data_IF_533298054340
#
_entry.id   IF_533298054340
#
_cell.length_a   1.000
_cell.length_b   1.000
_cell.length_c   1.000
_cell.angle_alpha   90.00
_cell.angle_beta   90.00
_cell.angle_gamma   90.00
#
_symmetry.space_group_name_H-M   'P 1'
#
loop_
_entity.id
_entity.type
_entity.pdbx_description
1 polymer ?
#
# COMPACT_ATOMS: atom_id res chain seq x y z
N UNK A 1 -65.70 26.72 54.79
CA UNK A 1 -66.75 26.72 53.47
C UNK A 1 -65.90 25.93 52.67
N UNK A 2 -66.41 25.07 51.34
CA UNK A 2 -65.98 24.83 50.57
C UNK A 2 -64.61 23.79 49.75
N UNK A 3 -64.98 22.06 49.64
CA UNK A 3 -64.82 21.49 49.31
C UNK A 3 -63.31 21.17 48.23
N UNK A 4 -62.34 20.40 48.53
CA UNK A 4 -62.40 19.45 47.30
C UNK A 4 -61.86 17.89 47.89
N UNK A 5 -61.70 16.63 47.55
CA UNK A 5 -61.41 15.33 47.37
C UNK A 5 -60.66 15.60 46.45
N UNK A 6 -58.97 15.10 46.31
CA UNK A 6 -58.27 14.38 44.86
C UNK A 6 -57.48 13.26 45.57
N UNK A 7 -57.98 11.59 45.44
CA UNK A 7 -57.39 10.85 45.86
C UNK A 7 -55.89 11.22 44.62
N UNK A 8 -54.58 10.33 45.54
CA UNK A 8 -53.36 10.53 44.54
C UNK A 8 -53.49 9.20 45.08
N UNK A 9 -53.13 7.92 43.85
CA UNK A 9 -52.35 7.00 43.73
C UNK A 9 -51.25 6.21 43.76
N UNK A 10 -50.63 5.53 44.64
CA UNK A 10 -49.64 5.52 44.75
C UNK A 10 -49.01 4.16 43.91
N UNK A 11 -48.30 4.88 42.43
CA UNK A 11 -47.41 3.93 41.74
C UNK A 11 -46.13 4.05 42.03
N UNK A 12 -46.28 2.39 42.65
CA UNK A 12 -44.45 2.19 42.63
C UNK A 12 -44.53 1.55 40.96
N UNK A 13 -43.16 2.44 40.56
CA UNK A 13 -41.99 1.46 39.42
C UNK A 13 -41.26 0.77 39.96
N UNK A 14 -41.47 -0.55 39.76
CA UNK A 14 -40.36 -1.10 39.52
C UNK A 14 -39.31 -1.21 38.39
N UNK A 15 -37.97 -0.41 39.10
CA UNK A 15 -37.06 -0.43 37.60
C UNK A 15 -36.75 -1.47 37.64
N UNK A 16 -36.88 -2.41 36.72
CA UNK A 16 -36.03 -3.31 36.33
C UNK A 16 -34.58 -2.86 35.58
N UNK A 17 -33.71 -3.27 36.51
CA UNK A 17 -32.14 -3.01 35.70
C UNK A 17 -31.85 -4.09 34.71
N UNK A 18 -31.75 -3.99 33.59
CA UNK A 18 -31.80 -5.04 32.98
C UNK A 18 -30.02 -4.46 32.49
N UNK A 19 -29.13 -5.74 32.96
CA UNK A 19 -27.50 -5.58 32.82
C UNK A 19 -27.44 -5.53 31.26
N UNK A 20 -26.89 -4.96 30.78
CA UNK A 20 -26.69 -4.95 29.18
C UNK A 20 -25.25 -6.16 29.36
N UNK A 21 -25.52 -7.35 28.67
CA UNK A 21 -24.37 -8.31 28.49
C UNK A 21 -23.49 -7.62 27.45
N UNK A 22 -22.72 -7.08 27.39
CA UNK A 22 -21.56 -6.62 26.29
C UNK A 22 -21.26 -8.03 25.72
N UNK A 23 -21.87 -8.55 24.22
CA UNK A 23 -21.00 -9.59 23.87
C UNK A 23 -19.25 -9.64 24.19
N UNK A 24 -18.81 -10.74 24.31
CA UNK A 24 -17.42 -10.79 24.53
C UNK A 24 -16.58 -9.74 23.29
N UNK A 25 -15.91 -9.20 23.56
CA UNK A 25 -15.10 -8.57 22.65
C UNK A 25 -14.17 -9.62 21.67
N UNK A 26 -14.16 -9.67 20.37
CA UNK A 26 -13.45 -10.36 19.69
C UNK A 26 -11.70 -9.79 19.66
N UNK A 27 -10.86 -10.44 20.34
CA UNK A 27 -9.82 -10.19 20.31
C UNK A 27 -9.49 -10.05 19.07
N UNK A 28 -8.46 -8.66 18.36
CA UNK A 28 -8.52 -8.15 17.05
C UNK A 28 -7.41 -9.33 16.75
N UNK A 29 -7.92 -10.12 15.72
CA UNK A 29 -7.23 -10.87 15.01
C UNK A 29 -5.74 -10.54 14.07
N UNK A 30 -4.75 -10.60 15.01
CA UNK A 30 -3.52 -9.98 13.88
C UNK A 30 -3.57 -10.81 12.68
N UNK A 31 -2.98 -10.30 11.47
CA UNK A 31 -3.39 -10.58 9.98
C UNK A 31 -2.51 -12.26 10.08
N UNK A 32 -2.78 -13.16 10.14
CA UNK A 32 -2.44 -14.68 10.28
C UNK A 32 -2.86 -15.76 8.65
N UNK A 33 -2.24 -15.07 7.60
CA UNK A 33 -1.94 -15.93 6.47
C UNK A 33 -0.79 -17.31 6.90
N UNK A 34 -1.62 -18.67 6.45
CA UNK A 34 -0.78 -19.83 6.03
C UNK A 34 -1.15 -20.07 5.25
N UNK A 35 0.57 -21.27 4.59
CA UNK A 35 -0.44 -21.92 3.51
C UNK A 35 0.23 -23.56 4.30
N UNK A 36 -0.56 -24.49 3.42
CA UNK A 36 -0.64 -26.04 3.89
C UNK A 36 -0.12 -26.61 2.23
N UNK A 37 0.85 -27.49 2.84
CA UNK A 37 0.86 -28.50 1.93
C UNK A 37 0.18 -29.98 2.30
N UNK A 38 -0.85 -30.36 1.67
CA UNK A 38 -0.86 -31.94 1.97
C UNK A 38 -0.97 -32.92 1.62
N UNK A 39 -0.09 -33.74 1.47
CA UNK A 39 0.73 -34.54 0.62
C UNK A 39 0.37 -36.55 1.08
N UNK A 40 -0.18 -37.06 0.41
CA UNK A 40 -0.33 -38.24 0.73
C UNK A 40 0.79 -38.99 0.30
N UNK A 41 1.82 -39.56 1.44
CA UNK A 41 2.72 -40.17 1.20
C UNK A 41 3.26 -40.98 0.54
N UNK A 42 1.86 -42.41 1.34
CA UNK A 42 1.58 -43.86 0.64
C UNK A 42 0.20 -44.27 1.41
N UNK A 43 0.01 -44.85 0.25
CA UNK A 43 -1.38 -45.63 0.36
C UNK A 43 -1.77 -46.96 -0.12
N UNK A 44 -2.73 -47.89 0.97
CA UNK A 44 -2.93 -49.23 0.50
C UNK A 44 -3.88 -49.37 0.60
N UNK A 45 -4.70 -50.30 0.83
CA UNK A 45 -6.24 -50.95 0.74
C UNK A 45 -6.50 -50.94 2.19
N UNK A 46 -7.11 -50.33 2.46
CA UNK A 46 -8.06 -49.57 3.66
C UNK A 46 -6.64 -48.51 4.57
N UNK A 47 -6.06 -47.76 4.04
CA UNK A 47 -5.11 -46.57 4.85
C UNK A 47 -4.22 -46.03 3.76
N UNK A 48 -3.54 -45.21 4.63
CA UNK A 48 -2.95 -44.17 4.35
C UNK A 48 -1.89 -43.45 5.11
N UNK A 49 -0.99 -43.07 4.59
CA UNK A 49 0.19 -41.87 5.32
C UNK A 49 0.36 -40.75 3.99
N UNK A 50 -0.05 -39.57 5.66
CA UNK A 50 0.08 -38.58 5.08
C UNK A 50 0.76 -37.53 6.00
N UNK A 51 1.86 -36.77 4.93
CA UNK A 51 2.20 -35.40 5.49
C UNK A 51 1.97 -34.02 5.42
N UNK A 52 2.35 -33.11 6.12
CA UNK A 52 0.91 -31.59 6.63
C UNK A 52 2.27 -30.61 6.86
N UNK A 53 2.59 -29.92 5.80
CA UNK A 53 3.48 -29.06 6.23
C UNK A 53 2.92 -27.68 6.11
N UNK A 54 3.13 -26.89 7.51
CA UNK A 54 2.51 -25.82 7.72
C UNK A 54 3.07 -24.42 7.82
N UNK A 55 3.15 -23.27 7.20
CA UNK A 55 3.84 -21.86 7.19
C UNK A 55 2.88 -21.27 7.85
N UNK A 56 3.73 -20.77 8.61
CA UNK A 56 3.32 -19.52 9.21
C UNK A 56 3.51 -18.16 7.90
N UNK A 57 2.69 -17.27 7.89
CA UNK A 57 2.85 -15.74 7.06
C UNK A 57 2.68 -14.89 7.84
N UNK A 58 1.71 -14.93 9.02
CA UNK A 58 1.28 -13.93 9.79
C UNK A 58 2.44 -13.75 10.61
N UNK A 59 1.72 -13.06 11.65
CA UNK A 59 2.77 -13.05 13.25
C UNK A 59 2.81 -14.13 13.99
N UNK A 60 4.03 -13.70 14.70
CA UNK A 60 4.33 -14.84 15.31
C UNK A 60 3.18 -15.59 16.34
N UNK A 61 3.67 -16.66 16.40
CA UNK A 61 2.32 -17.68 16.90
C UNK A 61 3.38 -18.34 18.37
N UNK A 62 2.57 -17.95 19.31
CA UNK A 62 3.67 -18.65 20.81
C UNK A 62 2.66 -20.05 21.27
N UNK A 63 1.84 -20.54 20.09
CA UNK A 63 1.02 -21.60 20.09
C UNK A 63 0.11 -21.82 19.16
N UNK A 64 0.55 -22.82 18.23
CA UNK A 64 -0.70 -23.23 16.88
C UNK A 64 -1.06 -24.33 17.48
N UNK A 65 -2.80 -24.39 16.38
CA UNK A 65 -3.55 -25.79 16.28
C UNK A 65 -3.94 -25.53 14.87
N UNK A 66 -3.69 -26.44 13.83
CA UNK A 66 -4.07 -26.82 12.87
C UNK A 66 -5.44 -27.15 12.83
N UNK A 67 -6.38 -26.88 11.97
CA UNK A 67 -7.57 -27.71 11.94
C UNK A 67 -8.13 -27.74 10.50
N UNK A 68 -8.78 -29.21 10.26
CA UNK A 68 -9.23 -29.06 8.62
C UNK A 68 -10.28 -30.84 8.58
N UNK A 69 -11.24 -30.67 7.62
CA UNK A 69 -11.77 -31.89 7.86
C UNK A 69 -11.62 -33.03 6.44
N UNK A 70 -11.64 -33.80 6.77
CA UNK A 70 -11.52 -34.97 6.16
C UNK A 70 -12.72 -34.84 5.20
N UNK A 71 -12.41 -35.03 3.53
CA UNK A 71 -13.84 -35.18 2.54
C UNK A 71 -14.64 -36.48 2.93
N UNK A 72 -14.19 -37.40 2.70
CA UNK A 72 -15.03 -38.59 2.82
C UNK A 72 -15.49 -39.35 4.61
N UNK A 73 -16.39 -39.33 4.99
CA UNK A 73 -17.08 -40.10 6.39
C UNK A 73 -16.27 -41.83 6.32
N UNK A 74 -15.73 -41.87 5.41
CA UNK A 74 -14.77 -43.43 5.57
C UNK A 74 -13.63 -42.54 6.24
N UNK A 75 -13.06 -41.76 6.29
CA UNK A 75 -11.63 -41.72 6.69
C UNK A 75 -11.60 -40.89 8.03
N UNK A 76 -10.06 -41.86 8.60
CA UNK A 76 -10.31 -41.86 10.17
C UNK A 76 -8.28 -41.32 10.01
N UNK A 77 -8.16 -40.62 11.05
CA UNK A 77 -6.74 -40.49 11.64
C UNK A 77 -6.47 -41.45 12.38
N UNK A 78 -5.41 -42.10 12.51
CA UNK A 78 -5.31 -43.72 13.45
C UNK A 78 -4.06 -43.57 14.88
N UNK A 79 -3.29 -42.80 13.77
CA UNK A 79 -2.05 -42.62 14.55
C UNK A 79 -0.97 -41.07 13.79
N UNK A 80 -0.96 -40.04 14.59
CA UNK A 80 -0.25 -38.85 14.31
C UNK A 80 1.43 -38.94 15.11
N UNK A 81 2.10 -37.55 14.72
CA UNK A 81 3.35 -36.98 14.49
C UNK A 81 3.51 -35.99 14.77
N UNK A 82 4.89 -35.56 15.28
CA UNK A 82 4.51 -34.12 15.62
C UNK A 82 4.28 -32.39 16.14
N UNK A 83 2.80 -33.58 16.26
CA UNK A 83 1.78 -32.52 17.03
C UNK A 83 0.74 -33.64 17.50
N UNK A 84 -0.04 -32.96 18.40
CA UNK A 84 -1.37 -33.72 18.98
C UNK A 84 -2.61 -33.80 18.21
N UNK A 85 -2.94 -35.12 17.60
CA UNK A 85 -3.88 -35.46 17.08
C UNK A 85 -5.08 -36.03 17.80
N UNK A 86 -6.84 -34.56 17.35
CA UNK A 86 -7.85 -35.55 17.60
C UNK A 86 -8.94 -35.57 16.20
N UNK A 87 -9.57 -36.36 16.36
CA UNK A 87 -10.47 -36.46 15.38
C UNK A 87 -12.34 -36.35 15.62
N UNK A 88 -13.10 -35.76 15.41
CA UNK A 88 -14.12 -35.77 15.81
C UNK A 88 -15.87 -35.27 14.39
N UNK A 89 -16.09 -36.56 14.33
CA UNK A 89 -16.55 -36.68 12.76
C UNK A 89 -15.88 -36.55 11.54
N UNK A 90 -15.75 -35.50 10.54
CA UNK A 90 -14.83 -35.29 9.39
C UNK A 90 -13.73 -34.21 10.15
N UNK A 91 -13.91 -33.84 11.22
CA UNK A 91 -13.08 -32.82 11.76
C UNK A 91 -11.77 -32.68 12.51
N UNK A 92 -10.66 -32.61 12.24
CA UNK A 92 -9.14 -32.92 12.28
C UNK A 92 -8.55 -32.02 13.23
N UNK A 93 -7.94 -32.00 14.15
CA UNK A 93 -7.64 -30.92 15.09
C UNK A 93 -5.94 -31.62 14.74
N UNK A 94 -4.81 -30.73 14.75
CA UNK A 94 -3.29 -30.58 15.34
C UNK A 94 -2.92 -29.87 15.93
N UNK A 95 -2.59 -29.76 17.15
CA UNK A 95 -2.01 -29.37 17.91
C UNK A 95 -0.42 -29.22 18.47
N UNK A 96 -0.01 -28.07 18.30
CA UNK A 96 1.64 -28.34 18.63
C UNK A 96 2.55 -28.63 19.88
N UNK A 97 2.92 -28.95 19.76
CA UNK A 97 4.13 -29.69 21.17
C UNK A 97 4.70 -28.69 21.55
N UNK A 98 5.31 -28.67 23.17
CA UNK A 98 5.84 -28.17 23.38
C UNK A 98 7.43 -27.41 22.86
N UNK A 99 7.78 -28.28 22.47
CA UNK A 99 9.81 -28.10 21.23
C UNK A 99 9.11 -27.71 19.55
N UNK A 100 7.85 -27.39 19.33
CA UNK A 100 7.70 -26.74 18.15
C UNK A 100 6.46 -25.69 18.46
N UNK A 101 5.53 -25.47 19.57
CA UNK A 101 4.74 -24.58 19.73
C UNK A 101 5.27 -22.94 19.41
N UNK A 102 5.86 -22.89 19.14
CA UNK A 102 6.39 -21.31 18.30
C UNK A 102 6.74 -21.58 17.14
N UNK A 103 5.88 -20.61 16.26
CA UNK A 103 6.12 -20.55 14.91
C UNK A 103 6.15 -19.06 14.31
N UNK A 104 7.30 -18.73 14.10
CA UNK A 104 7.66 -17.53 13.39
C UNK A 104 7.11 -16.79 12.44
N UNK A 105 6.90 -15.84 11.99
CA UNK A 105 6.68 -15.18 10.85
C UNK A 105 7.58 -15.98 9.45
N UNK A 106 7.04 -16.67 8.72
CA UNK A 106 7.75 -17.15 7.46
C UNK A 106 8.68 -18.71 7.48
N UNK A 107 8.17 -19.01 9.37
CA UNK A 107 8.61 -20.29 9.80
C UNK A 107 7.93 -21.70 9.35
N UNK A 108 8.03 -22.60 8.91
CA UNK A 108 7.23 -24.25 8.51
C UNK A 108 7.69 -24.99 9.83
N UNK A 109 6.48 -25.76 10.09
CA UNK A 109 6.59 -27.09 10.54
C UNK A 109 5.82 -28.17 9.84
N UNK A 110 6.67 -29.13 9.79
CA UNK A 110 6.38 -30.36 8.98
C UNK A 110 5.80 -31.40 10.17
N UNK A 111 4.25 -31.92 9.70
CA UNK A 111 3.54 -32.74 10.98
C UNK A 111 3.05 -34.05 9.56
N UNK A 112 2.44 -35.32 10.45
CA UNK A 112 2.13 -36.31 9.31
C UNK A 112 1.21 -37.64 10.64
N UNK A 113 0.42 -38.13 9.85
CA UNK A 113 -0.27 -39.12 10.44
C UNK A 113 -0.80 -40.00 9.56
N UNK A 114 -0.84 -41.30 10.12
CA UNK A 114 -1.54 -42.67 9.33
C UNK A 114 -3.28 -42.08 9.42
N UNK A 115 -3.38 -42.72 8.55
CA UNK A 115 -5.82 -42.93 8.64
C UNK A 115 -5.50 -43.95 7.68
N UNK A 116 -7.14 -44.26 7.90
CA UNK A 116 -7.75 -45.73 7.34
C UNK A 116 -9.12 -44.85 6.35
N UNK A 117 -9.37 -45.28 5.47
CA UNK A 117 -10.96 -44.80 4.53
C UNK A 117 -11.07 -46.09 4.28
N UNK A 118 -12.87 -45.78 4.37
CA UNK A 118 -13.63 -46.80 3.28
C UNK A 118 -14.19 -46.16 2.31
N UNK A 119 -13.84 -46.86 1.35
CA UNK A 119 -14.52 -45.94 0.24
C UNK A 119 -13.78 -45.39 -0.50
N UNK A 120 -13.73 -43.84 -1.03
CA UNK A 120 -12.59 -43.14 -1.31
C UNK A 120 -11.86 -42.57 -0.25
N UNK A 121 -10.74 -41.63 -0.99
CA UNK A 121 -9.42 -40.91 0.08
C UNK A 121 -9.30 -39.29 -0.78
N UNK A 122 -10.35 -38.68 -0.71
CA UNK A 122 -10.13 -37.49 -1.21
C UNK A 122 -9.15 -36.67 -0.28
N UNK A 123 -8.19 -35.43 -0.62
CA UNK A 123 -7.19 -34.91 -0.08
C UNK A 123 -8.13 -33.76 0.40
N UNK A 124 -8.14 -32.88 2.10
CA UNK A 124 -8.32 -31.84 2.49
C UNK A 124 -8.32 -31.03 1.57
N UNK A 125 -9.05 -29.59 1.26
CA UNK A 125 -8.63 -28.78 0.51
C UNK A 125 -8.90 -27.75 1.32
N UNK A 126 -9.34 -27.49 2.62
CA UNK A 126 -9.42 -26.16 3.43
C UNK A 126 -8.72 -26.20 4.83
N UNK A 127 -8.34 -25.51 5.00
CA UNK A 127 -6.70 -26.06 6.50
C UNK A 127 -7.37 -24.33 7.35
N UNK A 128 -7.22 -24.10 8.42
CA UNK A 128 -6.92 -23.33 9.22
C UNK A 128 -6.00 -23.33 10.53
N UNK A 129 -5.29 -22.05 10.55
CA UNK A 129 -4.67 -21.99 11.55
C UNK A 129 -4.67 -21.34 12.81
N UNK A 130 -5.17 -21.55 13.86
CA UNK A 130 -5.68 -20.96 15.35
C UNK A 130 -6.96 -20.20 15.00
N UNK A 131 -7.72 -21.06 13.97
CA UNK A 131 -8.89 -20.85 13.22
C UNK A 131 -8.95 -19.31 12.23
N UNK A 132 -8.08 -19.64 11.50
CA UNK A 132 -7.86 -18.58 10.49
C UNK A 132 -7.81 -19.20 9.23
N UNK A 133 -8.27 -18.95 8.41
CA UNK A 133 -8.33 -20.28 7.03
C UNK A 133 -6.74 -19.45 6.81
N UNK A 134 -5.78 -21.18 5.97
CA UNK A 134 -4.81 -20.96 5.24
C UNK A 134 -5.26 -20.90 3.56
N UNK A 135 -5.26 -19.34 3.24
CA UNK A 135 -4.94 -19.20 1.71
C UNK A 135 -4.16 -19.34 1.05
N UNK A 136 -2.67 -19.16 1.24
CA UNK A 136 -1.85 -19.01 1.04
C UNK A 136 -1.18 -17.09 1.07
N UNK A 137 -2.08 -16.41 1.18
CA UNK A 137 -2.25 -14.88 1.51
C UNK A 137 -2.40 -14.55 2.83
N UNK A 138 -1.72 -13.29 3.23
CA UNK A 138 -2.35 -12.84 4.34
C UNK A 138 -3.38 -12.06 3.92
N UNK A 139 -4.82 -12.67 4.80
CA UNK A 139 -6.40 -11.71 4.57
C UNK A 139 -5.92 -10.40 5.05
N UNK A 140 -5.66 -9.72 4.38
CA UNK A 140 -5.99 -7.99 4.27
C UNK A 140 -7.77 -7.92 4.76
N UNK A 141 -8.15 -7.32 5.47
CA UNK A 141 -9.77 -6.96 5.53
C UNK A 141 -10.38 -6.85 3.83
N UNK A 142 -11.40 -7.45 3.42
CA UNK A 142 -11.73 -7.70 2.61
C UNK A 142 -12.27 -5.50 2.64
N UNK A 143 -12.14 -4.94 1.35
CA UNK A 143 -12.77 -3.54 1.53
C UNK A 143 -13.74 -4.01 1.30
N UNK A 144 -14.67 -3.05 2.78
CA UNK A 144 -16.56 -2.79 2.44
C UNK A 144 -16.71 -2.41 1.59
N UNK A 145 -17.80 -3.07 0.10
CA UNK A 145 -17.96 -1.71 -0.75
C UNK A 145 -18.26 -0.39 -0.34
N UNK A 146 -19.09 -0.37 0.91
CA UNK A 146 -19.55 1.02 1.72
C UNK A 146 -18.28 1.84 2.37
N UNK A 147 -17.27 1.07 2.92
CA UNK A 147 -16.04 2.44 2.90
C UNK A 147 -15.85 3.11 1.77
N UNK A 148 -15.97 4.35 1.67
CA UNK A 148 -15.62 5.75 1.26
C UNK A 148 -14.31 5.59 0.50
N UNK A 149 -14.64 6.53 -0.50
CA UNK A 149 -12.72 6.99 -1.17
C UNK A 149 -12.08 6.67 -0.19
N UNK A 150 -10.41 6.59 -1.21
CA UNK A 150 -9.65 7.12 0.20
C UNK A 150 -9.28 7.84 1.07
N UNK A 151 -9.75 9.00 0.13
CA UNK A 151 -9.69 10.52 0.83
C UNK A 151 -10.98 10.29 1.75
N UNK A 152 -12.50 9.81 1.74
CA UNK A 152 -13.25 9.86 3.02
C UNK A 152 -12.52 9.12 4.09
N UNK A 153 -12.02 8.20 4.19
CA UNK A 153 -11.67 7.51 4.81
C UNK A 153 -10.51 7.90 5.36
N UNK A 154 -9.65 8.18 4.84
CA UNK A 154 -8.26 8.53 5.64
C UNK A 154 -8.13 10.12 5.81
N UNK A 155 -9.24 10.76 5.09
CA UNK A 155 -8.89 12.73 5.30
C UNK A 155 -7.57 13.45 5.31
N UNK A 156 -7.04 14.31 6.28
CA UNK A 156 -5.95 15.03 6.30
C UNK A 156 -4.86 13.95 6.76
N UNK A 157 -3.49 13.93 5.77
CA UNK A 157 -3.04 13.41 5.71
C UNK A 157 -2.09 13.97 6.45
N UNK A 158 -1.49 13.14 7.65
CA UNK A 158 0.34 14.31 8.27
C UNK A 158 1.15 12.72 8.43
N UNK A 159 2.53 13.19 8.65
CA UNK A 159 3.57 12.48 8.92
C UNK A 159 3.19 12.23 10.33
N UNK A 160 3.68 10.36 10.75
CA UNK A 160 3.67 10.39 11.89
C UNK A 160 4.73 9.18 12.01
N UNK A 161 5.67 9.77 13.09
CA UNK A 161 6.81 9.34 13.24
C UNK A 161 7.63 8.90 12.33
N UNK A 162 7.96 7.74 11.32
CA UNK A 162 8.59 7.69 10.17
C UNK A 162 7.57 7.22 9.10
N UNK A 163 6.02 7.57 9.39
CA UNK A 163 5.40 6.88 8.22
C UNK A 163 4.14 8.22 7.86
N UNK A 164 3.86 7.90 6.87
CA UNK A 164 2.55 8.72 7.17
C UNK A 164 1.01 8.27 7.31
N UNK A 165 0.39 9.13 7.62
CA UNK A 165 -0.65 9.03 8.60
C UNK A 165 -1.81 9.38 8.41
N UNK A 166 -3.39 8.89 8.20
CA UNK A 166 -4.17 9.62 8.26
C UNK A 166 -5.12 10.05 9.29
N UNK A 167 -6.19 10.97 9.13
CA UNK A 167 -6.88 11.86 9.99
C UNK A 167 -6.86 10.87 11.55
N UNK A 168 -6.88 9.58 12.10
CA UNK A 168 -6.58 9.07 12.91
C UNK A 168 -5.25 8.62 13.82
N UNK A 169 -4.11 9.32 13.29
CA UNK A 169 -2.69 8.97 13.57
C UNK A 169 -2.42 7.48 13.25
N UNK A 170 -2.57 7.09 12.35
CA UNK A 170 -2.95 5.76 11.59
C UNK A 170 -1.43 5.45 10.29
N UNK A 171 -0.58 4.83 10.38
CA UNK A 171 0.48 4.63 9.36
C UNK A 171 -0.63 4.03 8.41
N UNK A 172 -1.05 4.47 7.17
CA UNK A 172 -1.62 4.39 5.92
C UNK A 172 -0.64 3.98 4.66
N UNK A 173 -0.97 3.09 3.71
CA UNK A 173 -0.10 3.39 2.11
C UNK A 173 -1.08 3.77 0.96
N UNK A 174 -0.39 5.01 0.22
CA UNK A 174 -1.30 5.32 -1.16
C UNK A 174 0.20 4.37 -1.84
N UNK A 175 -1.50 3.43 -2.66
CA UNK A 175 -0.76 3.44 -4.05
C UNK A 175 -1.36 4.15 -5.08
N UNK A 176 -0.52 4.31 -6.31
CA UNK A 176 -1.17 4.58 -7.20
C UNK A 176 -0.17 4.36 -8.34
N UNK A 177 -0.30 5.93 -9.82
CA UNK A 177 0.29 5.72 -10.93
C UNK A 177 0.50 7.69 -10.87
N UNK A 178 1.62 7.75 -11.62
CA UNK A 178 2.64 8.78 -11.90
C UNK A 178 1.92 9.15 -13.38
N UNK A 179 1.16 10.44 -13.70
CA UNK A 179 1.34 10.92 -14.89
C UNK A 179 2.67 10.72 -15.39
N UNK A 180 2.80 10.35 -17.07
CA UNK A 180 4.24 11.11 -17.62
C UNK A 180 4.44 12.05 -17.97
N UNK A 181 5.02 13.12 -18.00
CA UNK A 181 4.94 14.73 -18.02
C UNK A 181 3.80 15.06 -18.88
N UNK A 182 2.90 16.09 -18.37
CA UNK A 182 1.91 16.08 -18.74
C UNK A 182 1.70 17.55 -20.03
N UNK A 183 3.04 17.37 -20.24
CA UNK A 183 3.25 18.28 -21.67
C UNK A 183 3.26 17.64 -23.05
N UNK A 184 3.50 16.17 -22.99
CA UNK A 184 3.12 15.24 -23.72
C UNK A 184 2.11 14.13 -24.01
N UNK A 185 1.88 13.43 -22.59
CA UNK A 185 0.51 12.42 -22.50
C UNK A 185 -0.87 13.28 -21.99
N UNK A 186 -1.30 14.64 -22.44
CA UNK A 186 -2.00 14.96 -21.49
C UNK A 186 -3.48 14.72 -22.11
N UNK A 187 -3.29 14.62 -23.35
CA UNK A 187 -4.37 13.23 -24.00
C UNK A 187 -5.12 12.32 -23.33
N UNK A 188 -3.85 11.48 -22.57
CA UNK A 188 -4.26 10.12 -21.66
C UNK A 188 -4.88 10.49 -20.11
N UNK A 189 -5.59 11.94 -19.54
CA UNK A 189 -5.52 12.37 -18.55
C UNK A 189 -6.87 12.83 -18.44
N UNK A 190 -8.42 12.17 -19.23
CA UNK A 190 -9.61 12.17 -19.56
C UNK A 190 -10.46 11.88 -18.79
N UNK A 191 -11.83 11.99 -18.66
CA UNK A 191 -11.95 11.61 -17.66
C UNK A 191 -12.82 9.71 -17.68
N UNK A 192 -12.61 9.28 -18.56
CA UNK A 192 -12.50 7.84 -18.84
C UNK A 192 -11.51 7.01 -17.88
N UNK A 193 -10.08 7.48 -18.33
CA UNK A 193 -9.27 7.65 -17.90
C UNK A 193 -8.87 7.46 -16.64
N UNK A 194 -9.39 8.74 -15.98
CA UNK A 194 -9.11 8.87 -14.64
C UNK A 194 -10.11 7.83 -13.62
N UNK A 195 -11.58 7.59 -14.16
CA UNK A 195 -12.25 7.02 -13.86
C UNK A 195 -12.03 5.33 -13.43
N UNK A 196 -11.31 5.38 -14.76
CA UNK A 196 -10.81 3.57 -14.75
C UNK A 196 -10.08 3.39 -13.40
N UNK A 197 -9.41 4.69 -13.43
CA UNK A 197 -7.57 4.58 -12.34
C UNK A 197 -8.30 4.22 -10.72
N UNK A 198 -9.16 5.50 -10.31
CA UNK A 198 -10.05 5.24 -9.38
C UNK A 198 -11.09 4.34 -8.98
N UNK A 199 -11.87 4.31 -9.97
CA UNK A 199 -13.16 3.15 -10.10
C UNK A 199 -12.83 1.25 -9.99
N UNK A 200 -12.11 0.98 -11.11
CA UNK A 200 -11.24 -0.39 -11.83
C UNK A 200 -9.88 -0.67 -10.86
N UNK A 201 -9.20 0.28 -11.17
CA UNK A 201 -7.92 -0.19 -10.94
C UNK A 201 -7.82 0.16 -9.18
N UNK A 202 -8.77 1.06 -8.52
CA UNK A 202 -8.53 1.44 -7.19
C UNK A 202 -7.18 2.11 -6.79
N UNK A 203 -7.11 2.64 -7.22
CA UNK A 203 -5.74 3.90 -7.21
C UNK A 203 -5.88 4.63 -5.93
N UNK A 204 -5.23 5.09 -5.01
CA UNK A 204 -5.46 6.38 -3.75
C UNK A 204 -4.85 7.19 -4.16
N UNK A 205 -3.73 7.00 -5.58
CA UNK A 205 -2.83 8.20 -5.88
C UNK A 205 -2.56 8.60 -7.03
N UNK A 206 -3.11 9.73 -7.80
CA UNK A 206 -2.55 10.25 -8.97
C UNK A 206 -1.59 11.17 -8.51
N UNK A 207 -0.25 10.94 -9.11
CA UNK A 207 0.97 11.67 -8.86
C UNK A 207 0.85 12.61 -9.80
N UNK A 208 1.18 13.83 -10.38
CA UNK A 208 1.09 14.69 -11.52
C UNK A 208 1.87 15.43 -11.81
N UNK A 209 3.02 14.65 -13.01
CA UNK A 209 4.29 14.97 -12.89
C UNK A 209 4.49 15.89 -14.00
N UNK A 210 4.84 17.16 -13.75
CA UNK A 210 4.85 18.47 -14.23
C UNK A 210 5.91 19.20 -14.48
N UNK A 211 6.71 18.39 -15.61
CA UNK A 211 8.05 19.18 -16.21
C UNK A 211 8.13 20.13 -16.07
N UNK A 212 9.37 20.70 -15.33
CA UNK A 212 9.70 22.58 -15.90
C UNK A 212 10.31 22.60 -16.99
N UNK A 213 11.61 21.94 -17.42
CA UNK A 213 12.35 21.84 -18.86
C UNK A 213 11.27 21.21 -19.58
N UNK A 214 12.00 20.78 -20.86
CA UNK A 214 11.68 19.79 -21.85
C UNK A 214 10.16 20.29 -22.24
N UNK A 215 9.90 21.64 -22.94
CA UNK A 215 8.34 21.50 -23.25
C UNK A 215 7.33 21.64 -21.76
N UNK A 216 7.40 21.86 -20.65
CA UNK A 216 7.40 21.72 -19.15
C UNK A 216 6.95 23.23 -19.22
N UNK A 217 6.44 23.49 -17.25
CA UNK A 217 6.03 24.57 -16.88
C UNK A 217 6.74 25.89 -17.83
N UNK A 218 8.06 25.67 -18.03
CA UNK A 218 8.81 27.13 -18.67
C UNK A 218 7.99 27.93 -19.82
N UNK A 219 7.06 27.02 -20.16
CA UNK A 219 6.78 26.93 -21.70
C UNK A 219 5.47 28.16 -21.77
N UNK A 220 4.77 27.73 -20.72
CA UNK A 220 3.55 28.41 -20.14
C UNK A 220 3.32 27.94 -19.02
N UNK A 221 3.86 28.91 -17.84
CA UNK A 221 3.68 28.75 -16.38
C UNK A 221 2.42 29.07 -16.10
N UNK A 222 1.32 29.87 -16.84
CA UNK A 222 -0.09 29.54 -16.29
C UNK A 222 -1.09 28.90 -16.68
N UNK A 223 -0.70 28.16 -18.00
CA UNK A 223 -1.68 27.00 -18.68
C UNK A 223 -1.30 25.72 -17.55
N UNK A 224 0.58 25.49 -17.49
CA UNK A 224 0.47 24.20 -16.59
C UNK A 224 0.06 24.46 -15.25
N UNK A 225 0.13 25.09 -14.44
CA UNK A 225 -0.36 25.80 -13.04
C UNK A 225 -1.81 25.34 -13.33
N UNK A 226 -2.95 26.09 -14.58
CA UNK A 226 -4.49 25.33 -14.43
C UNK A 226 -4.33 23.90 -14.71
N UNK A 227 -3.64 23.15 -15.71
CA UNK A 227 -3.54 22.08 -15.68
C UNK A 227 -3.48 21.25 -14.52
N UNK A 228 -2.34 21.44 -13.57
CA UNK A 228 -1.93 21.00 -12.44
C UNK A 228 -3.36 20.87 -11.34
N UNK A 229 -4.11 22.13 -11.32
CA UNK A 229 -5.19 22.48 -10.97
C UNK A 229 -6.51 21.59 -11.14
N UNK A 230 -6.33 21.81 -12.32
CA UNK A 230 -7.81 20.76 -13.06
C UNK A 230 -7.23 19.22 -12.76
N UNK A 231 -6.46 18.73 -12.81
CA UNK A 231 -6.33 17.25 -12.42
C UNK A 231 -5.92 17.57 -11.05
N UNK A 232 -6.10 17.92 -10.14
CA UNK A 232 -6.36 18.14 -8.69
C UNK A 232 -7.53 17.68 -8.71
N UNK A 233 -8.48 18.66 -9.19
CA UNK A 233 -10.33 18.71 -8.93
C UNK A 233 -10.15 17.19 -9.64
N UNK A 234 -10.16 16.79 -10.39
CA UNK A 234 -10.56 15.12 -10.96
C UNK A 234 -10.42 14.58 -10.23
N UNK A 235 -8.86 14.24 -9.67
CA UNK A 235 -8.58 13.71 -8.42
C UNK A 235 -9.57 13.17 -6.78
N UNK A 236 -10.02 14.93 -6.73
CA UNK A 236 -10.43 15.09 -5.91
C UNK A 236 -12.07 14.48 -5.82
N UNK A 237 -13.00 14.85 -6.78
CA UNK A 237 -13.84 14.42 -7.45
C UNK A 237 -13.87 12.81 -7.67
N UNK A 238 -13.12 12.16 -7.40
CA UNK A 238 -12.94 10.71 -7.76
C UNK A 238 -12.58 10.63 -6.40
N UNK A 239 -11.69 10.64 -5.28
CA UNK A 239 -11.32 10.79 -4.03
C UNK A 239 -10.70 9.94 -3.74
N UNK A 240 -9.39 10.39 -4.90
CA UNK A 240 -7.88 9.94 -5.07
C UNK A 240 -7.24 11.64 -4.36
N UNK A 241 -5.91 11.07 -3.77
CA UNK A 241 -5.34 11.83 -3.24
C UNK A 241 -4.39 12.27 -4.36
N UNK A 242 -4.21 13.61 -5.00
CA UNK A 242 -3.46 14.40 -5.86
C UNK A 242 -2.07 14.90 -5.02
N UNK A 243 -0.45 14.30 -5.53
CA UNK A 243 0.42 14.57 -5.64
C UNK A 243 0.98 15.29 -6.39
N UNK A 244 1.50 16.65 -6.46
CA UNK A 244 1.66 17.68 -7.24
C UNK A 244 3.12 17.86 -7.61
N UNK A 245 3.54 17.67 -8.58
CA UNK A 245 5.17 16.82 -8.55
C UNK A 245 5.73 17.87 -9.43
N UNK A 246 6.30 18.74 -8.81
CA UNK A 246 7.17 19.75 -9.44
C UNK A 246 8.58 19.36 -9.98
N UNK A 247 8.35 18.52 -11.04
CA UNK A 247 9.36 17.42 -11.83
C UNK A 247 10.80 17.79 -12.28
N UNK A 248 11.47 18.71 -11.78
CA UNK A 248 12.58 18.67 -11.88
C UNK A 248 13.40 17.37 -12.26
N UNK A 249 14.32 17.66 -14.05
CA UNK A 249 15.21 16.49 -14.27
C UNK A 249 16.57 16.97 -14.93
N UNK A 250 16.17 17.70 -16.01
CA UNK A 250 17.26 18.26 -16.50
C UNK A 250 17.22 19.68 -16.53
N UNK A 251 17.97 20.83 -15.83
CA UNK A 251 18.66 20.38 -15.46
C UNK A 251 18.68 19.77 -13.36
N UNK A 252 19.92 19.45 -12.80
CA UNK A 252 19.48 18.33 -11.94
C UNK A 252 19.80 19.16 -10.59
N UNK A 253 20.06 20.58 -10.71
CA UNK A 253 20.45 21.34 -9.21
C UNK A 253 18.38 21.97 -9.17
N UNK A 254 18.04 21.71 -7.84
CA UNK A 254 16.63 22.33 -7.68
C UNK A 254 16.44 23.89 -7.76
N UNK A 255 18.01 24.45 -7.77
CA UNK A 255 18.02 25.49 -7.11
C UNK A 255 18.14 26.44 -8.82
N UNK A 256 18.08 25.89 -9.36
CA UNK A 256 18.15 26.39 -11.15
C UNK A 256 16.63 27.19 -11.48
N UNK A 257 15.71 26.21 -10.98
CA UNK A 257 14.20 26.71 -11.01
C UNK A 257 13.75 26.95 -9.45
N UNK A 258 14.45 27.33 -8.84
CA UNK A 258 13.67 27.75 -7.47
C UNK A 258 13.27 29.00 -7.47
N UNK A 259 13.14 30.23 -8.56
CA UNK A 259 12.18 31.55 -8.18
C UNK A 259 11.43 30.96 -9.15
N UNK A 260 10.64 29.68 -9.76
CA UNK A 260 9.62 29.04 -10.36
C UNK A 260 8.95 28.45 -9.56
N UNK A 261 10.01 27.61 -9.39
CA UNK A 261 9.11 26.60 -7.88
C UNK A 261 8.82 27.96 -6.77
N UNK A 262 8.89 28.64 -6.84
CA UNK A 262 7.96 29.46 -5.56
C UNK A 262 6.82 29.92 -6.29
N UNK A 263 7.09 31.12 -7.02
CA UNK A 263 6.21 30.84 -7.70
C UNK A 263 4.75 30.17 -8.02
N UNK A 264 5.65 29.08 -8.62
CA UNK A 264 4.77 27.57 -8.85
C UNK A 264 3.55 27.04 -7.46
N UNK A 265 4.49 27.12 -6.69
CA UNK A 265 3.76 26.29 -5.23
C UNK A 265 2.79 27.91 -4.52
N UNK A 266 3.74 29.07 -4.44
CA UNK A 266 2.31 29.78 -3.78
C UNK A 266 1.18 29.74 -4.47
N UNK A 267 1.00 30.09 -5.86
CA UNK A 267 -0.21 29.66 -6.99
C UNK A 267 -0.63 28.46 -6.54
N UNK A 268 0.05 27.25 -6.50
CA UNK A 268 -1.39 25.82 -6.50
C UNK A 268 -1.06 25.68 -4.77
N UNK A 269 -0.76 26.02 -3.77
CA UNK A 269 -0.86 25.89 -2.71
C UNK A 269 -2.39 27.11 -2.07
N UNK A 270 -1.87 28.13 -3.02
CA UNK A 270 -3.60 29.34 -2.28
C UNK A 270 -4.15 28.92 -2.97
N UNK A 271 -4.57 28.16 -3.90
CA UNK A 271 -5.87 27.87 -4.38
C UNK A 271 -5.87 26.46 -4.31
N UNK A 272 -5.31 25.63 -3.67
CA UNK A 272 -6.38 24.35 -3.01
C UNK A 272 -5.70 24.15 -1.48
N UNK A 273 -5.82 25.44 -1.12
CA UNK A 273 -5.57 25.63 0.37
C UNK A 273 -7.50 25.02 1.38
N UNK A 274 -6.62 23.92 2.17
CA UNK A 274 -8.08 23.24 2.79
C UNK A 274 -8.12 22.18 2.50
N UNK A 275 -8.34 21.78 0.99
CA UNK A 275 -8.06 20.54 0.55
C UNK A 275 -7.51 19.53 1.00
N UNK A 276 -7.92 18.06 1.22
CA UNK A 276 -7.38 17.03 2.48
C UNK A 276 -6.54 16.73 1.64
N UNK A 277 -6.69 16.33 0.30
CA UNK A 277 -6.29 15.38 -0.65
C UNK A 277 -4.95 15.59 -1.29
N UNK A 278 -4.28 17.05 -1.34
CA UNK A 278 -3.17 17.12 -1.93
C UNK A 278 -1.79 17.22 -1.58
N UNK A 279 -0.68 16.54 -1.68
CA UNK A 279 0.57 16.60 -1.44
C UNK A 279 1.64 17.42 -2.36
N UNK A 280 2.63 17.96 -1.81
CA UNK A 280 3.22 18.57 -2.61
C UNK A 280 5.09 17.75 -2.88
N UNK A 281 5.35 17.22 -3.95
CA UNK A 281 6.74 16.91 -4.14
C UNK A 281 7.11 18.35 -4.61
N UNK A 282 8.14 18.45 -4.60
CA UNK A 282 8.84 20.25 -4.36
C UNK A 282 10.27 19.92 -5.69
N UNK A 283 10.35 18.85 -6.02
CA UNK A 283 11.56 18.39 -6.50
C UNK A 283 11.81 16.89 -6.90
N UNK A 284 11.31 16.70 -8.40
CA UNK A 284 11.24 15.07 -8.70
C UNK A 284 12.66 14.37 -8.50
N UNK A 285 13.71 14.60 -9.18
CA UNK A 285 14.93 14.26 -9.18
C UNK A 285 16.42 15.26 -9.24
N UNK A 286 16.52 15.06 -7.83
CA UNK A 286 17.79 16.27 -7.97
C UNK A 286 18.76 14.98 -8.13
N UNK A 287 19.69 16.03 -9.13
CA UNK A 287 21.35 14.71 -9.62
C UNK A 287 22.22 15.80 -10.47
N UNK A 288 23.42 15.54 -9.93
CA UNK A 288 24.89 16.17 -10.04
C UNK A 288 24.90 17.40 -8.85
N UNK A 289 24.05 17.09 -7.77
CA UNK A 289 24.20 18.28 -6.76
C UNK A 289 23.86 17.37 -5.48
N UNK A 290 24.92 18.37 -4.36
CA UNK A 290 24.63 17.79 -2.99
C UNK A 290 23.53 17.93 -2.11
N UNK A 291 23.33 16.91 -1.36
CA UNK A 291 22.29 17.01 -0.44
C UNK A 291 21.96 18.27 0.63
N UNK A 292 23.26 19.01 0.18
CA UNK A 292 23.36 20.07 1.42
C UNK A 292 22.32 21.47 0.47
N UNK A 293 22.68 21.35 -0.63
CA UNK A 293 22.29 22.31 -1.67
C UNK A 293 20.71 21.92 -1.97
N UNK A 294 20.29 20.55 -2.29
CA UNK A 294 18.73 20.42 -2.13
C UNK A 294 17.80 21.18 -1.14
N UNK A 295 18.39 20.50 0.29
CA UNK A 295 18.42 21.02 1.75
C UNK A 295 17.46 22.72 1.58
N UNK A 296 19.02 23.53 0.94
CA UNK A 296 19.18 24.58 0.95
C UNK A 296 18.07 25.47 0.27
N UNK A 297 17.57 24.37 -0.85
CA UNK A 297 16.36 24.83 -1.84
C UNK A 297 15.08 24.44 -0.96
N UNK A 298 14.98 23.38 -0.60
CA UNK A 298 13.84 23.17 0.32
C UNK A 298 13.36 23.84 1.23
N UNK A 299 14.29 24.61 2.49
CA UNK A 299 14.03 25.33 3.26
C UNK A 299 13.68 26.57 3.05
N UNK A 300 13.80 26.62 1.44
CA UNK A 300 13.33 28.37 0.82
C UNK A 300 11.90 28.16 -0.09
N UNK A 301 11.52 27.19 -0.45
CA UNK A 301 10.49 26.42 -1.02
C UNK A 301 9.35 26.10 0.28
N UNK A 302 9.47 25.57 1.11
CA UNK A 302 8.28 24.88 1.88
C UNK A 302 7.40 26.38 2.77
N UNK A 303 8.41 27.07 3.20
CA UNK A 303 8.12 28.25 3.72
C UNK A 303 6.66 28.68 2.87
N UNK A 304 6.91 28.89 1.11
CA UNK A 304 5.80 29.28 0.25
C UNK A 304 4.40 28.71 0.62
N UNK A 305 5.03 27.15 -0.05
CA UNK A 305 3.67 26.18 0.63
C UNK A 305 2.93 26.70 1.87
N UNK A 306 3.62 26.49 2.77
CA UNK A 306 2.90 26.77 4.37
C UNK A 306 2.48 28.06 4.67
N UNK A 307 2.70 28.72 3.81
CA UNK A 307 2.27 30.33 4.04
C UNK A 307 0.75 30.22 3.56
N UNK A 308 0.01 29.18 2.54
CA UNK A 308 -1.17 29.21 2.21
C UNK A 308 -1.80 27.68 2.93
N UNK A 309 -1.00 26.75 3.61
CA UNK A 309 -1.22 25.60 3.37
C UNK A 309 -0.29 25.02 4.92
N UNK A 310 -0.44 25.22 5.76
CA UNK A 310 0.37 25.32 7.27
C UNK A 310 0.42 23.52 7.33
N UNK A 311 -0.43 22.86 6.79
CA UNK A 311 -0.97 21.21 6.97
C UNK A 311 -0.45 20.16 6.20
N UNK A 312 0.19 20.80 5.10
CA UNK A 312 0.51 20.62 4.12
C UNK A 312 1.42 18.96 3.93
N UNK A 313 1.39 17.60 3.30
CA UNK A 313 2.35 16.96 3.30
C UNK A 313 3.13 17.41 2.64
N UNK A 314 4.91 17.73 2.45
CA UNK A 314 5.38 18.00 1.74
C UNK A 314 6.83 16.93 1.52
N UNK A 315 7.15 16.52 0.35
CA UNK A 315 8.06 15.70 -0.06
C UNK A 315 9.42 16.30 -1.05
N UNK A 316 10.13 16.10 -0.19
CA UNK A 316 11.59 16.30 -1.16
C UNK A 316 12.44 14.97 -1.65
N UNK A 317 12.91 15.11 -2.96
CA UNK A 317 13.39 14.49 -3.84
C UNK A 317 15.30 14.83 -3.30
N UNK A 318 15.60 13.63 -3.06
CA UNK A 318 17.00 12.89 -2.63
C UNK A 318 17.56 13.08 -3.90
N UNK A 319 19.46 13.01 -3.48
CA UNK A 319 20.84 12.94 -3.97
C UNK A 319 20.50 11.87 -5.04
N UNK A 320 20.99 12.11 -6.09
CA UNK A 320 20.93 10.96 -6.89
C UNK A 320 19.88 10.74 -7.73
N UNK A 321 19.18 11.07 -8.61
CA UNK A 321 17.84 11.11 -9.10
C UNK A 321 17.00 10.41 -7.90
N UNK A 322 16.93 11.12 -6.72
CA UNK A 322 16.43 10.82 -5.37
C UNK A 322 16.55 9.26 -5.09
N UNK A 323 17.99 8.81 -5.04
CA UNK A 323 18.06 7.55 -5.01
C UNK A 323 18.51 7.49 -3.24
N UNK A 324 18.53 8.85 -2.69
CA UNK A 324 19.45 8.53 -1.45
C UNK A 324 20.37 8.47 -0.99
N UNK A 325 20.91 9.36 -2.33
CA UNK A 325 22.52 9.54 -3.03
C UNK A 325 23.29 8.19 -3.12
N UNK A 326 22.60 6.58 -3.18
CA UNK A 326 23.16 5.26 -3.57
C UNK A 326 23.92 5.93 -5.48
N UNK A 327 22.84 6.52 -5.84
CA UNK A 327 23.51 6.76 -7.54
C UNK A 327 24.73 7.23 -7.44
N UNK A 328 25.26 8.03 -6.53
CA UNK A 328 26.34 8.93 -6.74
C UNK A 328 27.77 8.55 -6.07
N UNK A 329 27.13 7.18 -4.96
CA UNK A 329 28.32 6.67 -4.43
C UNK A 329 27.96 7.15 -3.03
N UNK A 330 27.14 7.22 -2.61
CA UNK A 330 26.51 8.30 -1.19
C UNK A 330 25.63 7.47 -0.25
N UNK A 331 24.96 7.46 0.54
CA UNK A 331 23.69 7.06 1.23
C UNK A 331 22.95 7.64 2.19
N UNK A 332 21.68 6.93 2.77
CA UNK A 332 20.79 7.59 3.58
C UNK A 332 21.43 8.66 4.76
N UNK A 333 22.65 8.63 5.00
CA UNK A 333 23.07 9.29 6.16
C UNK A 333 23.40 10.38 5.97
N UNK A 334 23.62 11.38 4.39
CA UNK A 334 23.70 12.74 4.05
C UNK A 334 21.94 12.94 4.77
N UNK A 335 20.98 12.38 4.05
CA UNK A 335 19.68 12.74 5.04
C UNK A 335 19.59 13.02 6.46
N UNK A 336 20.06 11.70 6.80
CA UNK A 336 19.65 11.56 8.35
C UNK A 336 20.32 12.14 9.18
N UNK A 337 21.59 12.58 9.09
CA UNK A 337 22.67 13.47 10.15
C UNK A 337 22.11 15.34 9.66
N UNK A 338 21.67 14.98 8.63
CA UNK A 338 21.11 16.42 8.11
C UNK A 338 19.90 17.03 7.47
N UNK A 339 19.09 16.55 8.34
CA UNK A 339 17.32 16.59 7.75
C UNK A 339 16.89 17.93 7.47
N UNK A 340 15.68 18.21 6.24
CA UNK A 340 15.10 19.51 6.30
C UNK A 340 14.63 19.81 7.73
N UNK A 341 15.17 21.49 7.96
CA UNK A 341 14.31 21.81 8.96
C UNK A 341 12.58 22.22 8.93
N UNK A 342 12.03 21.57 8.65
CA UNK A 342 10.61 21.83 8.50
C UNK A 342 9.96 20.36 9.51
N UNK A 343 8.19 20.52 9.49
CA UNK A 343 8.19 19.34 10.05
C UNK A 343 6.71 19.17 9.16
N UNK A 344 5.72 17.94 8.81
CA UNK A 344 5.02 17.23 7.83
C UNK A 344 6.18 16.94 6.59
N UNK A 345 7.10 16.85 6.61
CA UNK A 345 8.01 16.38 5.68
C UNK A 345 8.18 14.98 5.38
N UNK A 346 8.12 14.38 3.70
CA UNK A 346 8.61 13.17 3.41
C UNK A 346 9.87 13.38 2.83
N UNK A 347 10.59 12.26 2.38
CA UNK A 347 11.98 11.89 1.20
C UNK A 347 11.17 11.08 0.48
N UNK A 348 11.35 11.76 -1.24
CA UNK A 348 11.56 10.85 -1.97
C UNK A 348 12.78 9.90 -2.06
N UNK A 349 12.20 8.73 -2.57
CA UNK A 349 12.89 7.62 -2.76
C UNK A 349 12.36 7.08 -4.34
N UNK A 350 13.13 7.58 -5.68
CA UNK A 350 13.07 6.38 -6.97
C UNK A 350 13.68 5.08 -6.96
N UNK A 351 13.14 4.26 -8.05
CA UNK A 351 13.66 2.93 -8.35
C UNK A 351 13.34 2.19 -9.45
N UNK A 352 14.38 1.66 -10.15
CA UNK A 352 13.52 0.76 -11.40
C UNK A 352 14.05 -0.21 -11.37
N UNK A 353 13.09 -1.47 -11.15
CA UNK A 353 13.59 -2.64 -10.39
C UNK A 353 13.75 -3.62 -11.65
N UNK A 354 14.67 -3.41 -12.75
CA UNK A 354 15.79 -4.14 -13.46
C UNK A 354 17.16 -3.39 -12.87
N UNK A 355 16.86 -2.21 -12.79
CA UNK A 355 18.36 -1.88 -12.40
C UNK A 355 18.78 -1.69 -11.33
N UNK A 356 18.01 -1.56 -10.18
CA UNK A 356 18.08 -1.50 -8.85
C UNK A 356 17.50 -2.33 -7.92
N UNK A 357 18.01 -2.77 -7.33
CA UNK A 357 17.95 -4.69 -6.44
C UNK A 357 18.53 -4.07 -5.04
N UNK A 358 19.13 -5.47 -4.82
CA UNK A 358 19.21 -5.67 -3.50
C UNK A 358 19.73 -4.51 -2.76
N UNK A 359 21.03 -3.62 -3.03
CA UNK A 359 21.76 -2.97 -2.19
C UNK A 359 21.00 -1.51 -2.00
N UNK A 360 19.89 -0.94 -3.03
CA UNK A 360 18.85 0.29 -3.34
C UNK A 360 17.79 -0.74 -1.83
N UNK A 361 17.77 -1.68 -2.00
CA UNK A 361 16.22 -2.29 -1.20
C UNK A 361 16.77 -2.19 0.71
N UNK A 362 18.10 -2.54 0.32
CA UNK A 362 18.75 -2.67 1.56
C UNK A 362 19.05 -1.03 2.60
N UNK A 363 19.40 0.35 1.85
CA UNK A 363 19.25 1.41 1.48
C UNK A 363 18.01 1.92 2.24
N UNK A 364 16.72 1.84 1.68
CA UNK A 364 15.34 2.09 1.58
C UNK A 364 14.95 1.37 3.13
N UNK A 365 15.41 -0.13 3.17
CA UNK A 365 15.27 -0.64 4.92
C UNK A 365 15.72 0.44 5.83
N UNK A 366 17.37 0.80 5.60
CA UNK A 366 18.06 1.29 6.70
C UNK A 366 17.36 2.72 7.20
N UNK A 367 16.69 3.86 5.74
CA UNK A 367 16.63 4.56 5.79
C UNK A 367 14.88 4.78 6.29
N UNK A 368 13.71 3.85 6.17
CA UNK A 368 12.40 3.86 6.48
C UNK A 368 12.31 3.39 8.02
N UNK A 369 13.45 3.41 8.68
CA UNK A 369 13.55 3.12 10.20
C UNK A 369 13.42 4.30 10.73
N UNK A 370 14.12 5.37 10.18
CA UNK A 370 14.50 6.93 10.42
C UNK A 370 14.43 7.99 9.98
N UNK A 371 13.68 7.90 8.77
CA UNK A 371 13.08 9.10 7.45
C UNK A 371 11.79 8.44 7.13
N UNK A 372 11.06 9.15 7.10
CA UNK A 372 9.37 9.12 6.33
C UNK A 372 9.41 9.19 5.03
N UNK A 373 9.10 8.46 4.36
CA UNK A 373 10.12 7.74 2.80
C UNK A 373 8.88 7.78 2.25
N UNK A 374 8.59 8.28 1.11
CA UNK A 374 7.62 8.33 -0.10
C UNK A 374 8.43 7.72 -1.36
N UNK A 375 7.47 6.47 -2.40
CA UNK A 375 8.19 6.23 -3.54
C UNK A 375 7.29 6.94 -4.35
N UNK A 376 7.98 8.43 -4.89
CA UNK A 376 7.24 8.83 -5.59
C UNK A 376 7.23 8.49 -6.74
N UNK A 377 8.41 8.06 -7.54
CA UNK A 377 8.09 7.41 -8.69
C UNK A 377 8.59 6.07 -8.65
N UNK A 378 8.74 5.02 -9.28
CA UNK A 378 9.30 3.61 -9.83
C UNK A 378 8.87 3.24 -10.82
N UNK A 379 9.99 2.46 -11.72
CA UNK A 379 9.28 1.47 -13.04
C UNK A 379 10.01 0.34 -12.61
N UNK A 380 9.22 -0.78 -13.51
CA UNK A 380 9.10 -2.05 -13.66
C UNK A 380 10.40 -2.64 -14.78
N UNK A 381 11.24 -1.46 -14.95
CA UNK A 381 11.71 -1.94 -16.13
C UNK A 381 13.21 -1.47 -15.78
N UNK A 382 14.34 -1.07 -16.48
CA UNK A 382 15.55 -0.47 -16.15
C UNK A 382 15.50 0.89 -16.14
N UNK A 383 16.37 1.54 -15.97
CA UNK A 383 16.23 3.24 -15.05
C UNK A 383 16.02 3.64 -16.40
N UNK A 384 16.66 3.25 -17.38
CA UNK A 384 16.54 3.87 -19.12
C UNK A 384 14.62 4.28 -19.49
N UNK A 385 13.97 3.52 -18.43
CA UNK A 385 12.44 3.80 -18.72
C UNK A 385 12.04 2.29 -19.73
N UNK A 386 13.05 1.96 -20.75
CA UNK A 386 12.74 0.79 -21.26
C UNK A 386 13.44 -0.61 -21.11
N UNK A 387 13.20 -1.57 -21.73
CA UNK A 387 13.77 -3.00 -21.92
C UNK A 387 12.78 -3.80 -21.07
N UNK A 388 13.00 -4.83 -20.86
CA UNK A 388 12.43 -6.17 -20.51
C UNK A 388 11.70 -5.78 -18.78
N UNK A 389 10.74 -5.92 -18.61
CA UNK A 389 10.24 -5.65 -17.25
C UNK A 389 10.76 -6.76 -16.36
N UNK A 390 11.36 -6.28 -15.04
CA UNK A 390 11.70 -7.54 -14.23
C UNK A 390 10.49 -7.60 -12.79
N UNK A 391 9.69 -8.89 -13.46
CA UNK A 391 8.43 -8.91 -12.65
C UNK A 391 9.21 -9.44 -11.17
N UNK A 392 9.91 -10.49 -11.22
CA UNK A 392 10.26 -10.50 -9.50
C UNK A 392 11.41 -9.51 -8.66
N UNK A 393 11.71 -8.37 -9.21
CA UNK A 393 12.53 -7.83 -8.27
C UNK A 393 11.67 -6.47 -7.74
N UNK A 394 10.38 -6.57 -8.65
CA UNK A 394 9.21 -5.24 -8.88
C UNK A 394 8.05 -6.06 -7.99
N UNK A 395 7.77 -7.41 -7.92
CA UNK A 395 7.53 -7.79 -6.34
C UNK A 395 8.05 -8.05 -5.31
N UNK A 396 9.19 -7.96 -5.38
CA UNK A 396 10.41 -7.94 -3.95
C UNK A 396 10.31 -6.21 -3.58
N UNK A 397 10.34 -5.91 -4.25
CA UNK A 397 10.19 -4.07 -3.51
C UNK A 397 8.80 -4.00 -3.61
N UNK A 398 7.93 -4.10 -4.21
CA UNK A 398 6.15 -3.94 -3.58
C UNK A 398 5.94 -4.27 -1.90
N UNK A 399 6.82 -5.75 -2.12
CA UNK A 399 6.54 -6.38 -1.07
C UNK A 399 7.12 -5.65 0.60
N UNK A 400 8.37 -5.50 0.11
CA UNK A 400 8.99 -4.60 0.83
C UNK A 400 8.48 -2.80 0.95
N UNK A 401 7.55 -2.22 0.20
CA UNK A 401 7.15 -1.57 0.55
C UNK A 401 5.98 -1.81 2.06
N UNK A 402 5.24 -2.30 1.20
CA UNK A 402 4.00 -2.63 2.22
C UNK A 402 4.31 -3.17 3.69
N UNK A 403 5.01 -3.96 3.62
CA UNK A 403 5.73 -4.44 5.26
C UNK A 403 6.02 -3.11 6.11
N UNK A 404 7.06 -2.06 5.22
CA UNK A 404 7.02 -0.92 5.75
C UNK A 404 6.01 0.59 6.03
N UNK A 405 4.85 0.26 5.43
CA UNK A 405 3.90 1.20 4.80
C UNK A 405 4.32 2.40 3.94
N UNK A 406 5.15 2.04 3.12
CA UNK A 406 5.34 2.85 2.08
C UNK A 406 5.10 3.37 1.21
N UNK A 407 4.25 4.32 0.91
CA UNK A 407 3.52 5.07 -0.41
C UNK A 407 4.38 4.99 -1.72
N UNK A 408 3.56 4.86 -2.40
CA UNK A 408 4.55 4.51 -3.66
C UNK A 408 3.16 4.90 -5.12
N UNK A 409 3.77 5.86 -5.78
CA UNK A 409 3.56 6.09 -7.96
C UNK A 409 4.10 5.04 -8.68
N UNK A 410 3.57 4.59 -9.65
CA UNK A 410 4.14 4.11 -10.78
C UNK A 410 4.70 4.42 -12.23
N UNK A 411 5.52 4.62 -12.50
CA UNK A 411 5.87 5.53 -13.62
C UNK A 411 5.44 4.24 -14.84
N UNK A 412 4.93 4.65 -15.98
CA UNK A 412 3.59 5.56 -15.90
C UNK A 412 2.03 5.21 -16.06
N UNK A 413 1.30 6.29 -16.31
CA UNK A 413 -0.23 6.28 -16.70
C UNK A 413 0.04 6.62 -17.72
N UNK A 414 0.55 6.42 -19.09
CA UNK A 414 0.75 6.89 -20.45
C UNK A 414 0.35 5.48 -21.44
N UNK A 415 -0.04 6.07 -22.64
CA UNK A 415 0.55 5.07 -23.90
C UNK A 415 1.61 5.02 -25.15
N UNK A 416 2.67 5.84 -24.51
CA UNK A 416 4.21 5.81 -24.14
C UNK A 416 4.98 4.83 -24.93
N UNK A 417 5.43 4.63 -26.10
CA UNK A 417 6.14 3.88 -26.67
C UNK A 417 7.31 3.26 -25.99
N UNK A 418 6.99 2.76 -24.91
CA UNK A 418 8.14 2.37 -23.78
C UNK A 418 7.44 0.72 -22.85
N UNK A 419 8.24 0.21 -21.86
CA UNK A 419 7.71 -0.68 -21.45
C UNK A 419 7.28 -0.32 -20.17
N UNK A 420 7.79 0.80 -19.67
CA UNK A 420 7.21 1.20 -17.88
C UNK A 420 5.87 1.97 -18.51
N UNK A 421 5.29 2.22 -19.37
CA UNK A 421 4.10 2.61 -19.66
C UNK A 421 2.66 1.79 -19.66
N UNK A 422 1.98 2.06 -18.57
CA UNK A 422 0.92 1.29 -18.66
C UNK A 422 -0.03 0.48 -19.34
N UNK A 423 0.30 1.60 -20.78
CA UNK A 423 -0.93 1.50 -21.58
C UNK A 423 -0.02 1.15 -22.94
N UNK A 424 -0.75 0.21 -23.99
CA UNK A 424 -0.12 -0.03 -24.70
C UNK A 424 -0.72 1.42 -25.94
N UNK A 425 0.38 1.93 -27.24
CA UNK A 425 0.37 2.89 -28.05
C UNK A 425 -0.82 3.07 -28.83
N UNK A 426 -1.57 3.96 -28.70
CA UNK A 426 -3.00 4.33 -29.20
C UNK A 426 -3.92 4.25 -28.16
N UNK A 427 -3.61 3.51 -27.21
CA UNK A 427 -4.87 3.78 -26.00
C UNK A 427 -5.70 4.72 -25.64
N UNK A 428 -4.22 6.00 -25.74
CA UNK A 428 -5.00 7.59 -25.21
C UNK A 428 -6.18 7.86 -26.20
N UNK A 429 -6.56 7.47 -26.96
CA UNK A 429 -7.30 7.93 -27.95
C UNK A 429 -8.64 7.39 -28.11
N UNK A 430 -8.38 6.14 -27.62
CA UNK A 430 -9.86 5.03 -27.51
C UNK A 430 -10.59 5.70 -25.69
N UNK A 431 -11.26 4.62 -25.36
CA UNK A 431 -11.98 4.74 -24.18
C UNK A 431 -12.06 3.90 -23.37
N UNK A 432 -11.17 2.79 -23.35
CA UNK A 432 -10.76 1.34 -22.54
C UNK A 432 -9.34 1.63 -21.88
N UNK A 433 -9.35 1.52 -20.71
CA UNK A 433 -8.42 1.66 -19.56
C UNK A 433 -8.31 0.71 -19.13
N UNK A 434 -8.83 -0.34 -19.03
CA UNK A 434 -9.43 -1.60 -18.31
C UNK A 434 -9.04 -2.71 -18.79
N UNK A 435 -9.48 -2.84 -20.03
CA UNK A 435 -8.81 -4.07 -20.50
C UNK A 435 -7.54 -5.05 -20.47
N UNK A 436 -7.47 -6.13 -20.67
CA UNK A 436 -6.16 -7.04 -20.86
C UNK A 436 -5.76 -6.63 -22.04
N UNK A 437 -6.03 -5.95 -22.97
CA UNK A 437 -6.13 -6.14 -24.22
C UNK A 437 -4.84 -4.77 -24.61
N UNK A 438 -5.28 -3.04 -23.72
CA UNK A 438 -4.69 -2.32 -23.42
C UNK A 438 -3.73 -2.29 -22.69
N UNK A 439 -3.48 -3.05 -21.53
CA UNK A 439 -2.31 -2.82 -20.97
C UNK A 439 -1.15 -3.46 -21.23
N UNK A 440 0.10 -3.00 -20.99
CA UNK A 440 1.50 -3.66 -21.16
C UNK A 440 1.29 -4.91 -20.06
N UNK A 441 2.63 -5.21 -19.76
CA UNK A 441 3.05 -6.32 -18.83
C UNK A 441 2.89 -5.26 -17.61
N UNK A 442 3.81 -4.24 -17.63
CA UNK A 442 3.78 -3.11 -16.51
C UNK A 442 2.59 -2.61 -15.69
N UNK A 443 1.48 -2.16 -16.82
CA UNK A 443 0.25 -1.95 -16.18
C UNK A 443 -0.79 -3.28 -15.96
N UNK A 444 -0.68 -4.19 -16.39
CA UNK A 444 -1.70 -5.13 -15.71
C UNK A 444 -1.17 -5.76 -14.74
N UNK A 445 0.72 -5.95 -14.18
CA UNK A 445 1.47 -6.21 -12.83
C UNK A 445 0.52 -5.06 -12.00
N UNK A 446 0.69 -3.59 -12.39
CA UNK A 446 0.42 -2.43 -11.29
C UNK A 446 -1.06 -2.62 -11.31
N UNK A 447 -1.84 -2.75 -11.85
CA UNK A 447 -3.39 -2.77 -11.81
C UNK A 447 -4.00 -3.50 -10.60
N UNK A 448 -3.47 -5.18 -10.44
CA UNK A 448 -3.01 -6.04 -9.55
C UNK A 448 -2.81 -5.96 -8.51
N UNK A 449 -2.01 -4.77 -8.31
CA UNK A 449 -1.62 -4.41 -6.82
C UNK A 449 -2.35 -3.89 -6.59
N UNK A 450 -2.40 -2.82 -7.34
CA UNK A 450 -3.18 -1.42 -6.42
C UNK A 450 -4.84 -1.59 -6.46
N UNK A 451 -5.04 -2.58 -7.38
CA UNK A 451 -6.25 -2.83 -6.82
C UNK A 451 -6.73 -3.03 -5.48
N UNK A 452 -5.93 -4.01 -4.98
CA UNK A 452 -6.16 -4.47 -3.05
C UNK A 452 -5.85 -3.14 -2.39
N UNK A 453 -6.85 -2.28 -1.71
CA UNK A 453 -6.35 -1.02 -1.35
C UNK A 453 -6.05 -1.36 0.13
N UNK A 454 -4.90 -0.34 0.61
CA UNK A 454 -4.52 -1.02 2.06
C UNK A 454 -5.67 -0.98 3.25
N UNK A 455 -5.66 -1.34 4.05
CA UNK A 455 -6.18 -1.07 5.15
C UNK A 455 -7.25 -0.27 5.46
N UNK A 456 -6.74 0.98 5.74
CA UNK A 456 -7.11 2.59 6.33
C UNK A 456 -7.48 2.49 7.53
N UNK A 457 -6.67 1.93 8.62
CA UNK A 457 -7.41 1.56 9.57
C UNK A 457 -7.79 2.99 10.01
N UNK A 458 -9.25 2.98 10.97
CA UNK A 458 -9.91 4.15 11.71
C UNK A 458 -9.75 4.24 13.06
N UNK A 459 -9.43 3.38 13.99
CA UNK A 459 -9.00 2.66 14.97
C UNK A 459 -8.41 2.17 16.14
#
# INVERSE_FOLDING_TARGET
>A
MKRLLALLATCATVLGLTAAVSPPQAAASAATGCTVEYTVTSQWQGGFQAGVKVTNLGAPATGWTLAFALPDAGQKVTQGWNATWSQSGSGVTAVGLDWNRTLATGAAVDLGFAGSFTGANPKPTAFTLNGVACTGALEEPTPDPDAGTPVDVNGQLHVCGVNLCNQYDRPVQLRGMSTHGIQWFSQCYNAASLDALANDWKSDLLRIAMYVQEDGYETDPAGFTSRVNGLVDEAEARGMYALIDFHTLTPGDPNFNLDRAKTFFASVAARNAGKKNVIYEIANEPNGVSWSAIKSYAEQVIPVIRAADPDAVVIVGTRGWSSLGVSDGSDENEVVNNPVNATNLMYAFHFYAASHKDSYRATVSRAASRLPLFVTEFGTVSATGGGAMDQASTTAWLDLLDQLKISYANWTYSDAPESSAAFRPGTCEGGDYSSSGVLTESGALLKNRISTPDSFPTS
#
